data_IF_125381693743
#
_entry.id   IF_125381693743
#
_cell.length_a   1.000
_cell.length_b   1.000
_cell.length_c   1.000
_cell.angle_alpha   90.00
_cell.angle_beta   90.00
_cell.angle_gamma   90.00
#
_symmetry.space_group_name_H-M   'P 1'
#
loop_
_entity.id
_entity.type
_entity.pdbx_description
1 polymer ?
#
# COMPACT_ATOMS: atom_id res chain seq x y z
N UNK A 1 21.70 27.70 -14.46
CA UNK A 1 22.04 26.46 -15.15
C UNK A 1 22.48 25.63 -14.73
N UNK A 2 21.92 24.32 -14.91
CA UNK A 2 21.48 23.19 -15.14
C UNK A 2 22.29 22.14 -13.62
N UNK A 3 22.32 22.17 -12.70
CA UNK A 3 22.42 21.18 -11.83
C UNK A 3 22.28 19.90 -11.86
N UNK A 4 22.30 18.56 -12.36
CA UNK A 4 21.79 17.53 -12.60
C UNK A 4 21.34 16.71 -11.21
N UNK A 5 20.21 16.95 -11.03
CA UNK A 5 19.81 16.26 -9.87
C UNK A 5 19.94 14.63 -10.30
N UNK A 6 20.75 13.71 -9.79
CA UNK A 6 20.95 12.25 -9.47
C UNK A 6 20.05 11.84 -10.66
N UNK A 7 20.49 11.05 -11.59
CA UNK A 7 19.64 10.32 -12.17
C UNK A 7 19.88 8.62 -11.10
N UNK A 8 19.32 8.69 -10.07
CA UNK A 8 19.23 7.14 -9.13
C UNK A 8 18.70 6.16 -10.28
N UNK A 9 19.69 4.65 -9.74
CA UNK A 9 19.81 3.69 -11.05
C UNK A 9 18.53 3.30 -11.00
N UNK A 10 17.73 3.16 -12.16
CA UNK A 10 16.99 2.40 -12.49
C UNK A 10 16.77 1.11 -11.96
N UNK A 11 17.41 0.30 -11.77
CA UNK A 11 18.12 -0.67 -10.99
C UNK A 11 17.08 -0.86 -9.34
N UNK A 12 16.10 -0.02 -9.05
CA UNK A 12 15.75 -0.25 -7.78
C UNK A 12 14.63 -1.07 -8.34
N UNK A 13 14.08 -1.40 -8.78
CA UNK A 13 12.81 -2.22 -9.26
C UNK A 13 12.67 -3.42 -9.69
N UNK A 14 13.93 -3.90 -8.80
CA UNK A 14 13.53 -5.85 -9.28
C UNK A 14 13.60 -6.51 -8.02
N UNK A 15 13.97 -5.95 -6.59
CA UNK A 15 14.30 -6.96 -5.79
C UNK A 15 12.89 -7.47 -4.84
N UNK A 16 11.48 -6.94 -5.40
CA UNK A 16 10.52 -7.78 -4.65
C UNK A 16 10.06 -8.83 -5.22
N UNK A 17 10.11 -9.40 -6.47
CA UNK A 17 9.58 -10.27 -7.08
C UNK A 17 9.72 -11.71 -7.06
N UNK A 18 10.42 -12.05 -6.03
CA UNK A 18 10.47 -13.52 -5.76
C UNK A 18 9.59 -14.45 -4.86
N UNK A 19 8.30 -13.77 -3.61
CA UNK A 19 8.16 -14.64 -2.84
C UNK A 19 6.48 -14.57 -2.50
N UNK A 20 6.01 -14.55 -3.74
CA UNK A 20 4.51 -14.27 -3.31
C UNK A 20 3.34 -15.34 -4.36
N UNK A 21 2.92 -16.41 -4.11
CA UNK A 21 2.02 -16.70 -4.84
C UNK A 21 1.25 -17.70 -4.01
N UNK A 22 1.77 -17.47 -2.62
CA UNK A 22 0.49 -17.94 -2.10
C UNK A 22 -0.07 -16.52 -0.97
N UNK A 23 0.86 -16.02 -1.04
CA UNK A 23 0.54 -14.55 0.15
C UNK A 23 0.11 -13.25 -1.12
N UNK A 24 -0.71 -14.00 -2.01
CA UNK A 24 -1.41 -12.73 -2.69
C UNK A 24 -2.97 -12.13 -1.93
N UNK A 25 -3.67 -12.68 -1.29
CA UNK A 25 -4.55 -12.13 -0.75
C UNK A 25 -4.13 -11.52 0.78
N UNK A 26 -3.04 -11.88 1.01
CA UNK A 26 -3.12 -11.29 2.24
C UNK A 26 -2.05 -10.25 1.96
N UNK A 27 -1.28 -9.89 1.04
CA UNK A 27 -0.83 -8.68 0.02
C UNK A 27 -1.26 -7.50 -0.22
N UNK A 28 -2.87 -8.09 -0.54
CA UNK A 28 -4.00 -7.09 -1.13
C UNK A 28 -4.36 -6.03 -0.11
N UNK A 29 -4.31 -6.83 1.47
CA UNK A 29 -5.29 -6.33 2.41
C UNK A 29 -4.18 -6.40 3.75
N UNK A 30 -2.99 -6.29 3.76
CA UNK A 30 -1.72 -6.01 4.91
C UNK A 30 -1.82 -4.81 4.62
N UNK A 31 -2.33 -4.29 6.42
CA UNK A 31 -1.91 -2.77 5.98
C UNK A 31 -1.04 -2.03 6.04
N UNK A 32 0.48 -2.46 6.48
CA UNK A 32 2.20 -2.04 6.19
C UNK A 32 1.88 -1.93 4.50
N UNK A 33 1.56 -2.92 3.63
CA UNK A 33 1.83 -2.68 2.68
C UNK A 33 0.80 -1.97 1.65
N UNK A 34 -0.24 -1.80 2.20
CA UNK A 34 -1.14 -0.47 1.33
C UNK A 34 -0.47 0.51 1.57
N UNK A 35 -0.26 1.06 3.25
CA UNK A 35 0.62 1.83 3.40
C UNK A 35 1.81 1.89 2.45
N UNK A 36 2.94 1.47 2.34
CA UNK A 36 4.23 1.39 1.43
C UNK A 36 3.50 1.78 0.21
N UNK A 37 2.64 1.07 -0.42
CA UNK A 37 2.18 1.33 -2.01
C UNK A 37 1.82 2.81 -1.58
N UNK A 38 0.81 3.35 -1.02
CA UNK A 38 0.58 5.02 -1.09
C UNK A 38 2.05 5.95 -0.73
N UNK A 39 2.76 5.47 -0.01
CA UNK A 39 4.36 6.24 0.03
C UNK A 39 4.71 6.35 -1.00
N UNK A 40 4.93 5.02 -1.82
CA UNK A 40 5.86 5.02 -3.39
C UNK A 40 5.02 5.59 -3.98
N UNK A 41 3.50 5.83 -4.32
CA UNK A 41 2.42 6.50 -5.23
C UNK A 41 2.59 8.16 -4.79
N UNK A 42 2.65 8.35 -3.65
CA UNK A 42 3.42 9.78 -3.37
C UNK A 42 4.46 10.54 -3.93
N UNK A 43 5.56 9.09 -4.05
CA UNK A 43 6.76 9.46 -4.51
C UNK A 43 6.92 9.93 -6.03
N UNK A 44 6.42 8.90 -6.60
CA UNK A 44 6.27 9.26 -7.92
C UNK A 44 5.46 10.31 -8.55
N UNK A 45 4.66 10.24 -7.65
CA UNK A 45 4.23 11.82 -8.12
C UNK A 45 4.69 13.19 -7.73
N UNK A 46 5.38 13.31 -6.70
CA UNK A 46 6.51 14.26 -6.44
C UNK A 46 7.05 14.53 -7.19
N UNK A 47 8.15 13.83 -7.86
CA UNK A 47 8.91 13.36 -8.69
C UNK A 47 8.69 13.55 -10.10
N UNK A 48 7.04 13.89 -10.19
CA UNK A 48 6.60 13.91 -12.39
C UNK A 48 6.53 12.63 -12.75
N UNK A 49 7.00 11.42 -12.26
CA UNK A 49 7.04 10.28 -12.66
C UNK A 49 5.79 9.57 -13.12
N UNK A 50 4.71 9.99 -12.52
CA UNK A 50 3.17 10.13 -13.07
C UNK A 50 1.87 11.48 -13.31
N UNK A 51 1.38 11.50 -14.28
CA UNK A 51 0.51 12.64 -14.29
C UNK A 51 -0.76 12.48 -13.06
N UNK A 52 -1.10 14.08 -12.28
CA UNK A 52 -2.31 13.72 -11.27
C UNK A 52 -3.38 12.85 -11.62
N UNK A 53 -3.73 12.69 -13.07
CA UNK A 53 -4.87 12.04 -12.60
C UNK A 53 -4.87 10.49 -12.72
N UNK A 54 -3.81 9.37 -12.70
CA UNK A 54 -3.28 8.69 -12.48
C UNK A 54 -2.60 8.50 -11.20
N UNK A 55 -2.54 9.80 -10.89
CA UNK A 55 -1.91 9.34 -9.16
C UNK A 55 -3.33 9.14 -8.56
N UNK A 56 -4.64 10.21 -9.26
CA UNK A 56 -5.49 10.00 -8.03
C UNK A 56 -6.22 8.70 -8.13
N UNK A 57 -6.65 8.04 -9.54
CA UNK A 57 -6.83 7.19 -9.84
C UNK A 57 -6.67 5.80 -8.87
N UNK A 58 -5.12 5.76 -8.71
CA UNK A 58 -4.44 4.83 -8.09
C UNK A 58 -4.65 5.04 -6.32
N UNK A 59 -4.92 6.25 -5.68
CA UNK A 59 -4.93 6.75 -4.38
C UNK A 59 -6.38 6.44 -3.92
N UNK A 60 -7.16 6.24 -4.61
CA UNK A 60 -8.68 6.27 -4.36
C UNK A 60 -8.71 4.53 -4.31
N UNK A 61 -7.74 3.98 -5.46
CA UNK A 61 -8.15 2.46 -5.18
C UNK A 61 -7.33 1.96 -4.44
N UNK A 62 -6.31 2.58 -3.57
CA UNK A 62 -5.01 2.15 -2.75
C UNK A 62 -5.93 2.26 -1.35
N UNK A 63 -6.80 3.79 -1.05
CA UNK A 63 -7.29 3.96 -0.04
C UNK A 63 -8.33 3.18 -0.09
N UNK A 64 -9.20 2.62 -0.62
CA UNK A 64 -10.50 1.71 -0.47
C UNK A 64 -10.04 0.50 -0.07
N UNK A 65 -8.74 0.21 -0.51
CA UNK A 65 -8.55 -1.63 0.09
C UNK A 65 -8.12 -0.88 1.44
N UNK A 66 -7.29 0.22 2.01
CA UNK A 66 -7.00 0.11 3.33
C UNK A 66 -7.76 0.31 3.97
N UNK A 67 -8.92 0.73 4.05
CA UNK A 67 -10.59 1.25 4.22
C UNK A 67 -10.80 -0.21 5.03
N UNK A 68 -10.82 -0.99 3.48
CA UNK A 68 -11.26 -2.60 3.97
C UNK A 68 -10.22 -3.24 4.79
N UNK A 69 -9.40 -3.32 4.69
CA UNK A 69 -8.08 -3.47 5.49
C UNK A 69 -8.44 -3.20 7.00
N UNK A 70 -8.43 -2.10 7.50
CA UNK A 70 -8.67 -1.76 8.80
C UNK A 70 -9.91 -2.30 9.44
N UNK A 71 -11.31 -2.25 8.61
CA UNK A 71 -12.29 -2.69 9.33
C UNK A 71 -12.36 -4.32 9.77
N UNK A 72 -11.49 -5.59 8.94
CA UNK A 72 -11.58 -6.44 9.22
C UNK A 72 -10.91 -6.26 10.43
N UNK A 73 -9.30 -5.68 10.86
CA UNK A 73 -8.89 -5.86 11.85
C UNK A 73 -9.28 -5.17 12.90
N UNK A 74 -10.47 -4.43 12.66
CA UNK A 74 -11.27 -4.10 13.84
C UNK A 74 -12.27 -4.84 14.12
N UNK A 75 -12.79 -5.44 13.23
CA UNK A 75 -13.78 -6.44 13.75
C UNK A 75 -13.61 -7.57 14.45
N UNK A 76 -12.09 -8.12 13.75
CA UNK A 76 -11.43 -9.54 14.57
C UNK A 76 -11.37 -9.07 15.80
N UNK A 77 -10.71 -7.94 16.35
CA UNK A 77 -10.24 -6.81 17.36
C UNK A 77 -11.56 -7.02 18.38
N UNK A 78 -12.40 -6.73 17.95
CA UNK A 78 -13.77 -6.49 18.61
C UNK A 78 -14.41 -7.95 19.25
N UNK A 79 -14.06 -9.36 17.97
CA UNK A 79 -14.51 -10.98 18.35
C UNK A 79 -13.96 -11.26 19.48
N UNK A 80 -12.37 -10.62 19.21
CA UNK A 80 -11.14 -11.15 20.54
C UNK A 80 -11.37 -10.34 21.55
N UNK A 81 -12.12 -9.22 21.91
CA UNK A 81 -11.91 -8.64 23.11
C UNK A 81 -13.89 -8.56 23.99
N UNK A 82 -14.46 -9.39 23.00
CA UNK A 82 -16.01 -9.43 23.72
C UNK A 82 -15.71 -10.52 24.65
N UNK A 83 -16.47 -10.09 25.81
CA UNK A 83 -16.25 -11.74 26.84
C UNK A 83 -17.33 -12.39 26.15
N UNK A 84 -16.56 -13.91 26.61
CA UNK A 84 -17.47 -14.90 26.27
C UNK A 84 -18.94 -14.96 27.42
N UNK A 85 -20.16 -14.10 26.88
CA UNK A 85 -20.98 -13.88 27.75
C UNK A 85 -21.88 -14.74 26.94
N UNK A 86 -21.83 -16.13 26.95
CA UNK A 86 -22.90 -17.01 26.56
C UNK A 86 -23.15 -17.89 27.87
N UNK A 87 -24.28 -18.05 28.66
CA UNK A 87 -24.98 -19.11 29.04
C UNK A 87 -24.58 -19.34 30.25
#
# INVERSE_FOLDING_TARGET
MLHKLVTAPMNLVVKIGQKVQEEAEKELYDLPTIQQKLIQLQMMFELGEIPEKAFQEKEDELLTRYEIAKRREMEEWDKLTKPRNEG
#
